data_IF_120646579633
#
_entry.id   IF_120646579633
#
_cell.length_a   1.000
_cell.length_b   1.000
_cell.length_c   1.000
_cell.angle_alpha   90.00
_cell.angle_beta   90.00
_cell.angle_gamma   90.00
#
_symmetry.space_group_name_H-M   'P 1'
#
loop_
_entity.id
_entity.type
_entity.pdbx_description
1 polymer ?
#
# COMPACT_ATOMS: atom_id res chain seq x y z
N UNK A 1 3.59 -31.89 12.34
CA UNK A 1 3.37 -30.45 12.21
C UNK A 1 2.91 -30.07 13.76
N UNK A 2 3.80 -28.63 14.28
CA UNK A 2 3.90 -28.20 15.58
C UNK A 2 2.95 -27.54 15.48
N UNK A 3 1.93 -27.66 16.38
CA UNK A 3 0.59 -26.19 16.54
C UNK A 3 1.42 -25.29 17.35
N UNK A 4 1.48 -24.05 17.02
CA UNK A 4 1.30 -23.33 17.77
C UNK A 4 0.69 -22.81 19.22
N UNK A 5 1.04 -22.77 20.10
CA UNK A 5 -0.12 -22.71 21.38
C UNK A 5 -0.82 -21.42 21.06
N UNK A 6 -2.14 -21.99 21.91
CA UNK A 6 -3.19 -20.44 21.71
C UNK A 6 -2.34 -19.52 22.27
N UNK A 7 -1.40 -19.40 22.79
CA UNK A 7 -0.80 -18.17 23.96
C UNK A 7 0.12 -17.25 22.44
N UNK A 8 0.71 -18.22 21.84
CA UNK A 8 1.64 -17.99 20.73
C UNK A 8 0.61 -17.17 19.67
N UNK A 9 -0.43 -17.41 19.69
CA UNK A 9 -1.22 -16.78 18.88
C UNK A 9 -1.92 -15.59 19.32
N UNK A 10 -2.26 -15.40 20.29
CA UNK A 10 -2.43 -14.66 21.48
C UNK A 10 -1.12 -13.06 21.15
N UNK A 11 -0.31 -13.72 21.36
CA UNK A 11 1.02 -12.77 21.32
C UNK A 11 1.11 -12.38 19.95
N UNK A 12 1.13 -13.01 18.99
CA UNK A 12 1.72 -12.47 17.80
C UNK A 12 0.04 -11.75 17.38
N UNK A 13 -0.97 -11.97 17.85
CA UNK A 13 -2.69 -11.14 17.39
C UNK A 13 -2.18 -9.76 18.59
N UNK A 14 -1.43 -9.28 19.16
CA UNK A 14 -1.23 -8.50 19.81
C UNK A 14 -0.15 -7.42 19.39
N UNK A 15 0.57 -7.65 18.36
CA UNK A 15 1.47 -6.45 17.69
C UNK A 15 1.16 -5.86 17.09
N UNK A 16 1.61 -4.41 16.75
CA UNK A 16 1.60 -3.46 15.73
C UNK A 16 -0.07 -3.15 15.23
N UNK A 17 -1.03 -3.19 16.43
CA UNK A 17 -2.33 -2.51 16.41
C UNK A 17 -2.40 -1.04 15.87
N UNK A 18 -1.17 -0.25 16.34
CA UNK A 18 -0.80 1.24 16.20
C UNK A 18 -0.27 1.65 14.99
N UNK A 19 -0.12 0.64 13.91
CA UNK A 19 1.02 0.41 12.90
C UNK A 19 -0.12 1.19 11.58
N UNK A 20 0.57 2.09 10.96
CA UNK A 20 -0.14 3.18 10.31
C UNK A 20 -1.43 3.85 10.88
N UNK A 21 -1.56 3.85 12.22
CA UNK A 21 -2.54 4.53 12.97
C UNK A 21 -1.87 5.92 13.56
N UNK A 22 -3.05 7.32 12.93
CA UNK A 22 -2.66 8.22 13.10
C UNK A 22 -3.60 8.81 14.44
N UNK A 23 -2.95 9.54 15.53
CA UNK A 23 -3.21 10.40 16.71
C UNK A 23 -4.18 11.10 16.44
N UNK A 24 -5.42 11.37 17.02
CA UNK A 24 -6.02 12.56 16.69
C UNK A 24 -6.33 13.11 18.37
N UNK A 25 -7.01 14.14 18.50
CA UNK A 25 -7.44 14.68 19.84
C UNK A 25 -8.65 13.73 20.97
N UNK A 26 -8.48 13.81 21.86
CA UNK A 26 -9.15 12.95 22.68
C UNK A 26 -10.70 13.77 23.10
N UNK A 27 -11.70 13.85 22.20
CA UNK A 27 -13.34 14.08 22.41
C UNK A 27 -14.05 13.27 21.50
N UNK A 28 -14.89 13.11 21.63
CA UNK A 28 -16.11 12.77 21.33
C UNK A 28 -16.76 13.38 20.07
N UNK A 29 -16.60 12.62 18.94
CA UNK A 29 -16.39 13.02 17.49
C UNK A 29 -17.91 13.17 16.77
N UNK A 30 -18.54 14.50 16.42
CA UNK A 30 -19.72 14.22 15.81
C UNK A 30 -19.78 13.68 14.44
N UNK A 31 -21.14 13.37 13.90
CA UNK A 31 -21.21 12.53 12.35
C UNK A 31 -20.28 13.34 11.40
N UNK A 32 -20.77 14.84 11.91
CA UNK A 32 -19.90 15.55 10.80
C UNK A 32 -18.73 16.16 10.91
N UNK A 33 -18.17 16.06 12.09
CA UNK A 33 -16.58 15.93 11.72
C UNK A 33 -15.98 14.45 11.24
N UNK A 34 -17.18 13.01 11.82
CA UNK A 34 -16.33 12.55 11.05
C UNK A 34 -16.40 12.66 9.58
N UNK A 35 -17.76 12.75 8.94
CA UNK A 35 -17.28 13.03 7.63
C UNK A 35 -16.60 14.02 6.93
N UNK A 36 -16.17 15.04 7.51
CA UNK A 36 -15.24 16.12 7.20
C UNK A 36 -13.59 15.36 7.45
N UNK A 37 -13.08 14.45 8.42
CA UNK A 37 -12.11 13.50 8.62
C UNK A 37 -12.27 12.41 6.69
N UNK A 38 -13.43 11.71 6.30
CA UNK A 38 -13.52 11.51 5.40
C UNK A 38 -13.82 11.94 4.29
N UNK A 39 -13.71 12.97 3.70
CA UNK A 39 -14.08 13.50 2.83
C UNK A 39 -12.22 14.75 2.93
N UNK A 40 -11.90 14.33 4.06
CA UNK A 40 -10.50 14.96 3.56
C UNK A 40 -9.34 14.16 3.16
N UNK A 41 -9.45 12.99 3.71
CA UNK A 41 -8.79 11.44 2.97
C UNK A 41 -8.78 10.80 1.75
N UNK A 42 -10.26 11.42 1.33
CA UNK A 42 -10.85 11.11 0.18
C UNK A 42 -9.86 12.46 -0.82
N UNK A 43 -9.90 13.54 -0.49
CA UNK A 43 -9.30 14.25 -1.05
C UNK A 43 -7.98 14.27 -1.09
N UNK A 44 -7.34 13.84 -0.65
CA UNK A 44 -5.94 13.91 -0.40
C UNK A 44 -5.56 12.45 -0.98
N UNK A 45 -5.94 11.63 -0.83
CA UNK A 45 -5.65 10.02 -1.91
C UNK A 45 -6.03 10.60 -3.34
N UNK A 46 -7.01 11.11 -3.50
CA UNK A 46 -7.44 11.54 -5.38
C UNK A 46 -6.48 12.29 -5.38
N UNK A 47 -5.39 13.60 -5.10
CA UNK A 47 -4.47 14.30 -5.48
C UNK A 47 -2.88 13.58 -5.13
N UNK A 48 -2.82 12.88 -4.00
CA UNK A 48 -1.75 11.84 -4.22
C UNK A 48 -1.76 11.02 -5.72
N UNK A 49 -2.70 9.83 -5.67
CA UNK A 49 -3.14 9.25 -6.82
C UNK A 49 -2.50 10.09 -8.07
N UNK A 50 -3.51 10.92 -8.02
CA UNK A 50 -3.40 12.03 -9.37
C UNK A 50 -1.74 12.52 -9.59
N UNK A 51 -1.27 12.93 -8.47
CA UNK A 51 0.61 13.00 -8.86
C UNK A 51 1.42 12.05 -9.41
N UNK A 52 0.83 10.36 -8.71
CA UNK A 52 1.76 8.73 -9.34
C UNK A 52 1.29 9.02 -10.70
N UNK A 53 -0.22 9.27 -11.40
CA UNK A 53 -0.37 9.05 -12.06
C UNK A 53 0.35 9.87 -13.52
N UNK A 54 0.76 10.74 -12.84
CA UNK A 54 1.30 12.17 -13.81
C UNK A 54 2.93 11.89 -13.42
N UNK A 55 2.95 10.98 -12.74
CA UNK A 55 4.88 10.59 -12.87
C UNK A 55 5.15 9.64 -14.02
N UNK A 56 6.33 10.25 -14.45
CA UNK A 56 6.52 9.24 -15.69
C UNK A 56 7.53 7.58 -15.45
N UNK A 57 7.19 6.77 -15.61
CA UNK A 57 8.02 5.36 -15.61
C UNK A 57 9.43 5.97 -14.87
N UNK A 58 9.66 4.98 -14.02
CA UNK A 58 10.98 5.20 -13.44
C UNK A 58 11.52 3.83 -13.31
N UNK A 59 12.47 3.63 -13.90
CA UNK A 59 13.50 2.09 -14.23
C UNK A 59 14.30 2.36 -13.27
N UNK A 60 14.95 1.41 -12.57
CA UNK A 60 16.07 0.62 -11.31
C UNK A 60 17.52 0.89 -12.01
N UNK A 61 17.10 0.32 -13.79
CA UNK A 61 18.31 -0.01 -14.42
C UNK A 61 17.91 0.26 -15.43
N UNK A 62 18.93 1.55 -16.05
CA UNK A 62 18.97 1.77 -17.27
C UNK A 62 19.81 0.36 -18.21
N UNK A 63 19.62 0.60 -19.91
CA UNK A 63 20.53 -0.06 -20.40
C UNK A 63 21.67 0.28 -20.85
N UNK A 64 22.26 1.76 -20.41
CA UNK A 64 23.55 2.49 -20.09
C UNK A 64 23.91 1.81 -18.87
N UNK A 65 23.81 1.35 -17.77
CA UNK A 65 23.92 0.90 -16.50
C UNK A 65 24.77 -0.68 -16.47
N UNK A 66 24.11 -1.34 -17.68
CA UNK A 66 24.85 -2.44 -18.51
C UNK A 66 26.15 -2.48 -18.71
N UNK A 67 27.01 -2.50 -17.45
CA UNK A 67 28.36 -3.10 -18.13
C UNK A 67 28.53 -4.44 -17.60
N UNK A 68 29.39 -4.75 -18.94
CA UNK A 68 30.06 -6.44 -18.63
C UNK A 68 30.85 -6.59 -17.71
N UNK A 69 31.76 -5.47 -17.50
CA UNK A 69 33.28 -5.87 -16.67
C UNK A 69 32.80 -5.52 -14.87
N UNK A 70 31.57 -4.80 -14.53
CA UNK A 70 31.23 -5.27 -13.53
C UNK A 70 29.84 -5.58 -12.90
N UNK A 71 28.77 -6.47 -13.76
CA UNK A 71 28.24 -7.03 -13.58
C UNK A 71 27.72 -8.16 -13.95
N UNK A 72 27.49 -9.51 -13.20
CA UNK A 72 27.17 -10.81 -13.19
C UNK A 72 25.89 -10.80 -14.34
N UNK A 73 26.16 -11.35 -15.48
CA UNK A 73 25.23 -12.12 -16.04
C UNK A 73 24.05 -13.23 -15.53
N UNK A 74 24.48 -14.26 -15.09
CA UNK A 74 24.01 -14.61 -14.07
C UNK A 74 23.00 -14.50 -13.33
N UNK A 75 23.17 -13.26 -12.93
CA UNK A 75 22.10 -12.52 -11.74
C UNK A 75 20.84 -11.99 -12.85
N UNK A 76 21.05 -11.82 -13.97
CA UNK A 76 19.91 -11.38 -14.59
C UNK A 76 18.73 -12.55 -15.09
N UNK A 77 17.66 -12.60 -14.63
CA UNK A 77 16.51 -13.59 -15.40
C UNK A 77 15.56 -12.36 -16.31
N UNK A 78 14.82 -13.20 -16.72
CA UNK A 78 13.24 -12.56 -17.85
C UNK A 78 12.26 -13.19 -17.20
N UNK A 79 11.64 -12.55 -16.97
CA UNK A 79 10.06 -12.88 -16.81
C UNK A 79 9.40 -13.15 -17.57
N UNK A 80 8.65 -13.37 -18.32
CA UNK A 80 7.56 -13.85 -19.32
C UNK A 80 5.68 -13.80 -18.89
N UNK A 81 5.03 -12.88 -18.73
CA UNK A 81 4.21 -12.41 -17.51
C UNK A 81 3.34 -13.38 -17.94
N UNK A 82 2.67 -13.40 -19.30
CA UNK A 82 1.55 -14.24 -19.75
C UNK A 82 1.81 -15.56 -19.15
N UNK A 83 3.54 -16.41 -19.77
CA UNK A 83 3.67 -18.05 -19.39
C UNK A 83 4.36 -18.04 -17.97
N UNK A 84 4.40 -17.19 -17.45
CA UNK A 84 4.86 -17.04 -15.99
C UNK A 84 6.48 -18.27 -15.99
N UNK A 85 7.07 -17.71 -17.47
CA UNK A 85 8.14 -18.75 -17.62
C UNK A 85 9.32 -17.41 -17.20
N UNK A 86 10.48 -18.24 -16.94
CA UNK A 86 12.23 -17.74 -16.72
C UNK A 86 12.90 -18.08 -17.44
N UNK A 87 13.28 -17.04 -18.21
CA UNK A 87 14.36 -17.43 -19.54
C UNK A 87 15.58 -16.85 -18.95
N UNK A 88 16.83 -17.12 -19.10
CA UNK A 88 18.60 -16.69 -18.88
C UNK A 88 18.89 -15.56 -19.82
N UNK A 89 19.20 -14.81 -19.87
CA UNK A 89 19.87 -14.13 -21.36
C UNK A 89 21.54 -14.34 -21.45
N UNK A 90 21.34 -14.64 -22.84
CA UNK A 90 23.12 -15.33 -23.40
C UNK A 90 24.10 -14.38 -23.46
N UNK A 91 23.28 -12.98 -23.52
CA UNK A 91 24.25 -11.81 -23.39
C UNK A 91 24.50 -10.57 -22.51
N UNK A 92 25.11 -9.66 -22.49
CA UNK A 92 24.68 -8.53 -21.85
C UNK A 92 23.88 -7.47 -23.16
N UNK A 93 24.17 -7.82 -24.26
CA UNK A 93 23.59 -6.95 -25.37
C UNK A 93 21.87 -7.37 -25.50
N UNK A 94 21.63 -8.61 -25.09
CA UNK A 94 20.23 -8.83 -24.86
C UNK A 94 19.46 -8.16 -23.99
N UNK A 95 20.31 -8.16 -22.72
CA UNK A 95 20.12 -7.34 -21.72
C UNK A 95 19.78 -6.15 -21.88
N UNK A 96 20.57 -5.51 -22.57
CA UNK A 96 20.13 -3.97 -23.27
C UNK A 96 19.42 -3.94 -24.15
N UNK A 97 18.88 -4.90 -24.92
CA UNK A 97 18.30 -4.74 -25.76
C UNK A 97 16.67 -5.08 -25.12
N UNK A 98 16.42 -6.04 -23.96
CA UNK A 98 15.11 -6.02 -23.30
C UNK A 98 15.04 -5.18 -22.40
N UNK A 99 15.59 -4.61 -21.60
CA UNK A 99 15.74 -2.99 -20.94
C UNK A 99 15.06 -1.84 -22.05
N UNK A 100 15.77 -1.44 -22.68
CA UNK A 100 15.29 -0.65 -23.90
C UNK A 100 13.82 -1.16 -24.56
N UNK A 101 13.54 -2.09 -24.40
CA UNK A 101 12.19 -2.39 -25.32
C UNK A 101 10.91 -1.86 -24.22
N UNK A 102 11.26 -2.59 -22.63
CA UNK A 102 10.63 -2.45 -21.95
C UNK A 102 10.14 -0.93 -21.08
N UNK A 103 11.80 -0.05 -21.50
CA UNK A 103 11.12 1.40 -21.27
C UNK A 103 10.66 2.34 -22.46
N UNK A 104 11.04 1.57 -23.59
CA UNK A 104 10.45 2.27 -24.76
C UNK A 104 9.12 1.98 -25.15
N UNK A 105 8.32 0.59 -23.96
CA UNK A 105 6.98 0.23 -24.40
C UNK A 105 6.12 0.88 -22.87
N UNK A 106 6.71 1.10 -21.96
CA UNK A 106 6.11 1.89 -20.52
C UNK A 106 6.12 3.21 -20.59
N UNK A 107 7.29 3.90 -21.67
CA UNK A 107 6.70 5.54 -22.28
C UNK A 107 6.22 5.29 -22.88
N UNK A 108 5.64 4.71 -23.98
CA UNK A 108 4.52 4.77 -24.98
C UNK A 108 3.38 4.55 -24.38
N UNK A 109 2.99 3.45 -23.06
CA UNK A 109 1.90 3.41 -22.63
C UNK A 109 1.67 4.55 -21.88
N UNK A 110 2.20 5.27 -21.02
CA UNK A 110 2.65 6.65 -20.30
C UNK A 110 1.79 7.50 -20.92
N UNK A 111 2.43 7.88 -22.40
CA UNK A 111 2.58 8.85 -23.48
C UNK A 111 0.46 8.63 -23.89
N UNK A 112 0.53 7.23 -24.11
CA UNK A 112 -0.93 7.23 -24.66
C UNK A 112 -2.25 7.01 -24.15
N UNK A 113 -1.58 6.82 -22.61
CA UNK A 113 -2.74 6.54 -21.07
C UNK A 113 -4.40 7.29 -21.57
N UNK A 114 -5.30 6.93 -20.85
CA UNK A 114 -6.81 7.25 -21.07
C UNK A 114 -6.40 8.68 -19.66
N UNK A 115 -7.10 9.36 -19.53
CA UNK A 115 -6.67 10.63 -18.90
C UNK A 115 -7.46 9.81 -17.39
N UNK A 116 -6.48 11.03 -16.16
CA UNK A 116 -6.70 10.16 -15.10
C UNK A 116 -8.37 10.65 -14.62
N UNK A 117 -8.85 9.23 -14.28
CA UNK A 117 -10.24 9.23 -13.35
C UNK A 117 -10.71 9.31 -11.95
N UNK A 118 -10.50 10.90 -11.66
CA UNK A 118 -10.96 10.89 -9.78
C UNK A 118 -12.23 10.01 -9.78
N UNK A 119 -13.52 9.88 -10.66
CA UNK A 119 -14.95 9.73 -10.26
C UNK A 119 -14.12 7.45 -9.79
N UNK A 120 -13.42 7.07 -10.61
CA UNK A 120 -12.93 5.47 -10.40
C UNK A 120 -12.38 5.81 -9.13
N UNK A 121 -11.44 6.97 -8.73
CA UNK A 121 -11.03 6.57 -6.92
C UNK A 121 -12.08 7.12 -6.36
N UNK A 122 -12.74 7.90 -6.75
CA UNK A 122 -14.07 7.97 -5.05
C UNK A 122 -14.91 6.70 -5.20
N UNK A 123 -14.93 6.17 -5.92
CA UNK A 123 -15.78 4.50 -6.04
C UNK A 123 -14.81 3.51 -5.19
N UNK A 124 -13.11 3.27 -5.49
CA UNK A 124 -12.42 2.57 -5.07
C UNK A 124 -12.18 2.79 -3.31
N UNK A 125 -12.03 4.43 -3.15
CA UNK A 125 -12.02 4.71 -1.98
C UNK A 125 -13.59 3.98 -0.52
N UNK A 126 -14.34 4.47 -1.48
CA UNK A 126 -15.66 4.30 -1.25
C UNK A 126 -16.35 2.71 -0.81
N UNK A 127 -15.38 1.98 -1.52
CA UNK A 127 -15.44 0.21 -1.34
C UNK A 127 -14.63 -0.10 -0.38
N UNK A 128 -13.38 0.59 -0.70
CA UNK A 128 -12.21 -0.22 0.73
C UNK A 128 -12.61 0.68 1.91
N UNK A 129 -13.07 1.96 2.03
CA UNK A 129 -13.77 2.02 3.80
C UNK A 129 -14.83 1.44 3.88
N UNK A 130 -15.90 1.30 3.03
CA UNK A 130 -17.09 -0.12 3.40
C UNK A 130 -16.32 -1.22 4.29
N UNK A 131 -15.72 -1.62 3.66
CA UNK A 131 -14.68 -2.92 3.71
C UNK A 131 -13.74 -3.08 4.94
N UNK A 132 -13.24 -2.14 5.05
CA UNK A 132 -12.76 -1.49 6.23
C UNK A 132 -13.89 -1.21 7.33
N UNK A 133 -14.37 -0.16 7.31
CA UNK A 133 -15.43 -0.61 8.57
C UNK A 133 -16.35 -1.86 8.67
N UNK A 134 -15.80 -2.41 7.85
CA UNK A 134 -17.06 -4.06 8.24
C UNK A 134 -15.63 -4.79 9.16
N UNK A 135 -14.31 -5.08 8.85
CA UNK A 135 -13.57 -5.58 9.03
C UNK A 135 -12.34 -5.33 10.28
N UNK A 136 -11.96 -3.93 9.68
CA UNK A 136 -10.60 -3.33 10.38
C UNK A 136 -10.78 -3.46 12.51
N UNK A 137 -12.03 -3.12 12.80
CA UNK A 137 -12.37 -3.21 14.07
C UNK A 137 -12.47 -4.20 14.88
N UNK A 138 -12.84 -5.34 14.22
CA UNK A 138 -12.38 -6.92 14.94
C UNK A 138 -11.14 -7.27 15.18
N UNK A 139 -10.07 -6.33 14.39
CA UNK A 139 -9.01 -6.84 15.08
C UNK A 139 -8.23 -6.06 16.26
N UNK A 140 -8.77 -4.95 16.08
CA UNK A 140 -9.01 -4.55 17.84
C UNK A 140 -8.81 -5.13 18.92
N UNK A 141 -8.32 -4.99 20.27
CA UNK A 141 -9.37 -5.65 21.59
C UNK A 141 -11.01 -4.64 21.85
N UNK A 142 -11.11 -5.90 22.03
CA UNK A 142 -13.01 -4.91 22.79
C UNK A 142 -13.11 -3.76 23.03
N UNK A 143 -12.17 -3.23 24.21
CA UNK A 143 -12.04 -1.77 25.02
C UNK A 143 -11.79 -0.94 23.97
N UNK A 144 -11.62 -0.91 22.82
CA UNK A 144 -11.51 -0.19 22.15
C UNK A 144 -13.01 -0.29 20.62
N UNK A 145 -13.08 -1.29 20.61
CA UNK A 145 -14.31 -1.49 19.87
C UNK A 145 -15.14 -0.58 20.36
N UNK A 146 -15.38 -0.39 21.64
CA UNK A 146 -16.31 0.14 22.72
C UNK A 146 -16.28 1.66 22.95
N UNK A 147 -14.91 1.77 22.66
CA UNK A 147 -14.32 3.12 22.53
C UNK A 147 -14.28 4.57 21.66
N UNK A 148 -14.26 3.64 20.34
CA UNK A 148 -13.49 4.19 19.23
C UNK A 148 -14.73 4.08 18.62
N UNK A 149 -15.07 5.19 17.96
CA UNK A 149 -16.31 4.85 16.80
C UNK A 149 -15.50 4.18 15.15
N UNK A 150 -15.68 2.90 14.86
CA UNK A 150 -15.13 2.42 14.15
C UNK A 150 -14.84 3.57 12.40
N UNK A 151 -15.92 4.01 12.26
CA UNK A 151 -15.65 4.77 10.95
C UNK A 151 -14.04 5.73 11.02
N UNK A 152 -13.97 6.11 12.37
CA UNK A 152 -12.53 6.46 12.86
C UNK A 152 -11.88 5.49 12.65
N UNK A 153 -11.72 4.39 12.99
CA UNK A 153 -10.81 2.73 12.81
C UNK A 153 -10.73 2.59 11.20
N UNK A 154 -11.91 3.10 10.35
CA UNK A 154 -11.70 2.67 8.53
C UNK A 154 -10.83 3.54 8.56
N UNK A 155 -10.46 5.00 8.74
CA UNK A 155 -9.87 5.91 8.34
C UNK A 155 -8.42 5.93 9.12
N UNK A 156 -8.01 4.89 10.01
CA UNK A 156 -7.13 4.12 10.26
C UNK A 156 -6.63 5.75 11.54
N UNK A 157 -7.66 6.25 12.40
CA UNK A 157 -7.30 7.24 13.14
C UNK A 157 -7.80 7.12 14.67
N UNK A 158 -6.93 7.29 15.94
CA UNK A 158 -7.09 6.90 17.16
C UNK A 158 -7.52 8.35 17.79
N UNK A 159 -7.69 8.45 18.65
CA UNK A 159 -7.50 9.33 20.18
C UNK A 159 -6.94 9.06 20.95
N UNK A 160 -5.28 9.88 20.69
CA UNK A 160 -4.51 10.10 21.77
C UNK A 160 -4.57 8.98 22.69
N UNK A 161 -5.02 9.10 23.64
CA UNK A 161 -5.64 8.37 24.70
C UNK A 161 -5.44 6.76 24.50
N UNK A 162 -6.43 6.57 23.38
CA UNK A 162 -6.91 5.09 22.85
C UNK A 162 -5.32 4.56 22.23
N UNK A 163 -4.76 5.55 21.74
CA UNK A 163 -3.31 4.99 20.61
C UNK A 163 -2.39 4.75 21.47
N UNK A 164 -2.35 5.36 22.71
CA UNK A 164 -0.97 5.70 23.77
C UNK A 164 -1.30 3.92 24.83
N UNK A 165 -2.52 3.99 25.25
CA UNK A 165 -2.80 2.99 25.89
C UNK A 165 -2.24 1.19 25.03
N UNK A 166 -3.32 1.27 23.95
CA UNK A 166 -3.02 0.19 22.66
C UNK A 166 -1.02 0.35 22.03
N UNK A 167 -0.39 1.44 22.54
CA UNK A 167 0.79 1.45 22.33
C UNK A 167 1.49 0.36 23.09
N UNK A 168 1.40 0.62 24.80
CA UNK A 168 1.68 0.30 25.58
C UNK A 168 1.29 -1.39 26.22
N UNK A 169 0.33 -1.74 25.53
CA UNK A 169 -0.10 -3.22 25.34
C UNK A 169 0.59 -4.00 24.07
N UNK A 170 0.78 -3.45 23.02
CA UNK A 170 1.66 -3.92 22.19
C UNK A 170 3.27 -4.42 22.31
N UNK A 171 4.06 -4.05 23.56
CA UNK A 171 5.32 -3.91 23.68
C UNK A 171 5.54 -2.98 24.85
#
# INVERSE_FOLDING_TARGET
MKYYTKEWYDLIQKTDYTFGMKKIADKDYSDTEIKDFYDKALRKLIAEEKKFYNEPPFFLFDASDVDSSDTDLAAWIFVDEETGSFTRPESFEEVKLHLEKEQREAQAEYENRSPFDPAGMIRLFEESSRTRMKYVSSRFPGWVQEKVDRRLLALNLLPASIYRDLKAEEG
#
